data_IF_561388007270
#
_entry.id   IF_561388007270
#
_cell.length_a   1.000
_cell.length_b   1.000
_cell.length_c   1.000
_cell.angle_alpha   90.00
_cell.angle_beta   90.00
_cell.angle_gamma   90.00
#
_symmetry.space_group_name_H-M   'P 1'
#
loop_
_entity.id
_entity.type
_entity.pdbx_description
1 polymer ?
#
# COMPACT_ATOMS: atom_id res chain seq x y z
N UNK A 1 11.23 -21.23 24.75
CA UNK A 1 10.81 -20.06 25.80
C UNK A 1 8.82 -20.10 25.56
N UNK A 2 8.29 -20.01 26.29
CA UNK A 2 6.69 -20.12 26.76
C UNK A 2 6.37 -19.03 26.07
N UNK A 3 5.13 -19.27 25.03
CA UNK A 3 4.62 -17.78 24.72
C UNK A 3 3.64 -16.98 25.62
N UNK A 4 3.44 -17.41 26.98
CA UNK A 4 2.69 -16.71 28.52
C UNK A 4 3.99 -16.33 28.42
N UNK A 5 5.33 -16.30 28.61
CA UNK A 5 6.42 -15.22 28.92
C UNK A 5 6.61 -14.37 27.76
N UNK A 6 6.30 -14.56 26.66
CA UNK A 6 6.61 -13.52 25.53
C UNK A 6 5.57 -12.11 25.49
N UNK A 7 4.22 -13.01 25.40
CA UNK A 7 3.01 -12.41 24.92
C UNK A 7 2.89 -10.93 25.99
N UNK A 8 3.14 -10.89 27.56
CA UNK A 8 3.21 -10.15 28.21
C UNK A 8 4.42 -8.57 27.97
N UNK A 9 5.32 -9.05 27.54
CA UNK A 9 6.13 -8.29 27.00
C UNK A 9 6.00 -7.23 25.26
N UNK A 10 5.29 -8.05 24.50
CA UNK A 10 4.92 -7.65 23.24
C UNK A 10 3.09 -6.54 24.18
N UNK A 11 2.32 -7.19 24.51
CA UNK A 11 1.53 -5.86 24.84
C UNK A 11 2.08 -5.01 25.71
N UNK A 12 2.91 -4.98 26.38
CA UNK A 12 4.20 -4.07 27.72
C UNK A 12 4.32 -2.64 26.55
N UNK A 13 4.71 -3.83 25.19
CA UNK A 13 5.95 -2.89 24.26
C UNK A 13 4.63 -1.87 23.92
N UNK A 14 3.86 -2.32 23.52
CA UNK A 14 2.57 -1.48 22.93
C UNK A 14 1.92 -0.09 23.69
N UNK A 15 1.76 -0.83 24.95
CA UNK A 15 0.99 -0.12 26.02
C UNK A 15 1.72 1.53 26.43
N UNK A 16 3.24 1.00 26.45
CA UNK A 16 4.51 2.49 26.71
C UNK A 16 4.12 3.24 26.04
N UNK A 17 3.67 2.73 24.26
CA UNK A 17 3.28 3.98 23.71
C UNK A 17 2.04 4.80 23.59
N UNK A 18 0.93 4.20 24.71
CA UNK A 18 -0.07 4.63 24.02
C UNK A 18 -1.36 3.65 23.30
N UNK A 19 -0.90 2.70 23.35
CA UNK A 19 -1.43 1.43 22.35
C UNK A 19 -1.91 0.80 23.40
N UNK A 20 -2.75 -0.63 22.96
CA UNK A 20 -4.11 -1.41 23.64
C UNK A 20 -3.70 -2.33 23.56
N UNK A 21 -4.06 -3.18 24.31
CA UNK A 21 -3.48 -5.08 24.19
C UNK A 21 -4.35 -5.43 23.05
N UNK A 22 -5.69 -4.37 22.64
CA UNK A 22 -6.44 -5.48 22.01
C UNK A 22 -6.27 -4.89 20.60
N UNK A 23 -5.51 -3.95 20.55
CA UNK A 23 -4.39 -4.04 19.05
C UNK A 23 -3.29 -4.76 18.98
N UNK A 24 -2.63 -5.29 20.31
CA UNK A 24 -1.68 -6.03 20.27
C UNK A 24 -2.50 -7.68 19.84
N UNK A 25 -3.85 -7.75 20.37
CA UNK A 25 -4.39 -9.47 19.86
C UNK A 25 -4.81 -9.34 18.77
N UNK A 26 -5.77 -7.85 17.72
CA UNK A 26 -5.64 -8.04 16.64
C UNK A 26 -4.84 -8.37 16.03
N UNK A 27 -3.75 -7.43 15.95
CA UNK A 27 -2.11 -8.56 15.10
C UNK A 27 -2.31 -9.48 14.84
N UNK A 28 -1.84 -10.11 16.68
CA UNK A 28 -1.33 -11.46 16.58
C UNK A 28 -2.41 -12.71 15.44
N UNK A 29 -4.08 -11.95 16.08
CA UNK A 29 -4.62 -12.78 15.56
C UNK A 29 -5.14 -12.69 13.86
N UNK A 30 -4.81 -11.59 13.51
CA UNK A 30 -4.80 -11.33 12.24
C UNK A 30 -3.72 -12.56 11.27
N UNK A 31 -2.38 -11.93 12.42
CA UNK A 31 -0.51 -13.47 11.62
C UNK A 31 -1.20 -14.60 11.62
N UNK A 32 -1.66 -15.18 12.77
CA UNK A 32 -1.94 -16.32 13.14
C UNK A 32 -3.05 -17.25 13.01
N UNK A 33 -4.46 -16.31 13.30
CA UNK A 33 -6.11 -16.71 12.91
C UNK A 33 -6.37 -17.46 14.18
N UNK A 34 -5.95 -17.32 15.35
CA UNK A 34 -6.01 -17.16 16.51
C UNK A 34 -7.41 -16.11 17.14
N UNK A 35 -7.93 -16.84 17.93
CA UNK A 35 -8.95 -15.89 18.43
C UNK A 35 -8.41 -15.16 19.85
N UNK A 36 -9.27 -14.00 20.65
CA UNK A 36 -8.45 -13.93 21.43
C UNK A 36 -8.43 -14.88 22.29
N UNK A 37 -9.87 -15.33 23.01
CA UNK A 37 -9.82 -16.56 23.78
C UNK A 37 -8.88 -17.35 23.51
N UNK A 38 -8.32 -17.94 22.29
CA UNK A 38 -7.52 -19.03 22.30
C UNK A 38 -5.86 -18.69 22.75
N UNK A 39 -5.69 -17.31 22.34
CA UNK A 39 -4.18 -16.23 22.69
C UNK A 39 -4.68 -16.61 24.04
N UNK A 40 -5.24 -16.32 24.81
CA UNK A 40 -5.28 -16.20 26.25
C UNK A 40 -5.25 -17.92 27.01
N UNK A 41 -5.90 -18.79 26.07
CA UNK A 41 -5.64 -20.46 26.74
C UNK A 41 -4.48 -20.46 26.12
N UNK A 42 -3.90 -20.42 25.01
CA UNK A 42 -2.04 -20.70 24.63
C UNK A 42 -1.34 -19.85 25.84
N UNK A 43 -1.23 -18.73 26.62
CA UNK A 43 -0.68 -18.24 27.49
C UNK A 43 -0.71 -19.26 28.88
N UNK A 44 -2.15 -19.31 29.17
CA UNK A 44 -2.62 -20.01 30.27
C UNK A 44 -2.14 -21.79 30.19
N UNK A 45 -1.80 -22.31 28.95
CA UNK A 45 -1.90 -23.54 28.85
C UNK A 45 -0.37 -23.50 28.66
N UNK A 46 0.73 -22.23 28.95
CA UNK A 46 2.28 -22.58 28.90
C UNK A 46 2.91 -23.07 27.37
N UNK A 47 2.23 -22.85 26.10
CA UNK A 47 2.58 -23.64 24.84
C UNK A 47 3.96 -22.48 24.80
N UNK A 48 5.00 -23.78 24.19
CA UNK A 48 5.84 -22.69 23.76
C UNK A 48 5.35 -21.89 22.38
N UNK A 49 6.52 -20.90 22.35
CA UNK A 49 6.61 -19.57 21.29
C UNK A 49 6.60 -20.69 20.14
N UNK A 50 7.12 -21.24 19.66
CA UNK A 50 7.55 -22.46 18.60
C UNK A 50 6.10 -22.98 18.32
N UNK A 51 5.72 -23.85 19.38
CA UNK A 51 4.18 -24.55 18.94
C UNK A 51 3.41 -23.76 18.96
N UNK A 52 2.87 -22.40 19.45
CA UNK A 52 2.15 -21.16 19.23
C UNK A 52 1.86 -20.90 17.54
N UNK A 53 3.24 -20.91 17.09
CA UNK A 53 2.87 -20.66 15.60
C UNK A 53 2.63 -22.31 14.47
N UNK A 54 3.29 -22.63 15.06
CA UNK A 54 3.53 -24.36 14.39
C UNK A 54 1.63 -24.74 14.66
N UNK A 55 1.14 -24.22 15.81
CA UNK A 55 -0.60 -24.93 15.77
C UNK A 55 -1.10 -23.73 15.04
N UNK A 56 -0.63 -22.57 14.47
CA UNK A 56 -1.69 -21.44 14.28
C UNK A 56 -2.63 -21.95 13.36
N UNK A 57 -4.02 -21.33 13.34
CA UNK A 57 -5.04 -22.09 12.51
C UNK A 57 -5.11 -21.91 11.40
N UNK A 58 -4.74 -20.97 11.35
CA UNK A 58 -4.12 -20.09 9.59
C UNK A 58 -3.27 -19.07 9.37
N UNK A 59 -2.32 -19.26 9.06
CA UNK A 59 -0.96 -18.19 9.11
C UNK A 59 -1.29 -17.18 7.78
N UNK A 60 -1.74 -15.67 7.90
CA UNK A 60 -1.81 -14.92 6.94
C UNK A 60 -0.63 -15.23 5.73
N UNK A 61 -1.77 -15.41 4.28
CA UNK A 61 -1.03 -15.10 3.49
C UNK A 61 0.19 -13.81 2.97
N UNK A 62 -0.58 -12.61 3.31
CA UNK A 62 -0.25 -11.24 3.72
C UNK A 62 0.79 -11.03 5.15
N UNK A 63 1.48 -11.72 5.32
CA UNK A 63 2.70 -11.72 6.20
C UNK A 63 3.85 -12.02 5.28
N UNK A 64 3.79 -12.27 4.18
CA UNK A 64 4.73 -11.83 3.11
C UNK A 64 5.13 -10.79 2.78
N UNK A 65 4.44 -9.83 3.10
CA UNK A 65 4.61 -8.37 2.88
C UNK A 65 5.04 -7.27 3.31
N UNK A 66 5.64 -8.15 5.09
CA UNK A 66 6.16 -7.62 6.42
C UNK A 66 7.74 -7.39 5.54
N UNK A 67 8.10 -6.36 5.47
CA UNK A 67 9.37 -6.34 5.48
C UNK A 67 10.29 -5.15 5.95
N UNK A 68 11.34 -4.98 6.13
CA UNK A 68 12.20 -3.83 6.83
C UNK A 68 12.83 -4.76 8.48
N UNK A 69 13.50 -3.89 8.99
CA UNK A 69 14.31 -4.55 9.70
C UNK A 69 13.80 -4.40 11.49
N UNK A 70 13.65 -5.14 12.21
CA UNK A 70 13.24 -5.07 13.64
C UNK A 70 14.76 -5.84 14.48
N UNK A 71 15.12 -5.33 15.44
CA UNK A 71 16.51 -5.19 16.24
C UNK A 71 17.62 -5.32 15.60
N UNK A 72 17.35 -4.66 14.11
CA UNK A 72 18.83 -5.15 13.45
C UNK A 72 19.03 -5.65 12.04
N UNK A 73 17.61 -6.63 12.12
CA UNK A 73 17.96 -7.97 11.15
C UNK A 73 16.78 -7.73 10.27
N UNK A 74 16.80 -8.07 9.26
CA UNK A 74 15.16 -7.91 8.16
C UNK A 74 14.83 -9.04 8.06
N UNK A 75 13.42 -9.12 8.18
CA UNK A 75 12.22 -9.91 8.37
C UNK A 75 12.48 -11.23 7.49
N UNK A 76 12.41 -10.12 6.09
CA UNK A 76 12.10 -10.79 4.70
C UNK A 76 14.02 -11.76 4.66
N UNK A 77 14.85 -11.74 4.89
CA UNK A 77 16.47 -12.07 4.50
C UNK A 77 16.45 -13.72 5.88
N UNK A 78 15.28 -14.10 6.82
CA UNK A 78 15.69 -14.82 7.47
C UNK A 78 15.36 -16.32 6.96
N UNK A 79 16.23 -17.16 6.67
CA UNK A 79 15.65 -18.11 6.38
C UNK A 79 15.52 -19.46 7.11
N UNK A 80 15.60 -18.96 8.42
CA UNK A 80 14.85 -20.29 9.12
C UNK A 80 13.19 -19.88 9.30
N UNK A 81 12.52 -20.37 8.67
CA UNK A 81 10.64 -20.56 8.90
C UNK A 81 10.38 -19.95 9.77
N UNK A 82 10.20 -20.94 11.16
CA UNK A 82 9.90 -20.09 11.91
C UNK A 82 10.10 -19.21 12.69
N UNK A 83 11.72 -19.02 12.78
CA UNK A 83 11.89 -18.01 13.10
C UNK A 83 11.52 -16.75 12.46
N UNK A 84 11.77 -16.37 11.02
CA UNK A 84 10.65 -15.46 10.41
C UNK A 84 9.26 -15.20 10.77
N UNK A 85 8.79 -16.22 10.73
CA UNK A 85 7.18 -15.81 11.56
C UNK A 85 7.24 -15.24 12.84
N UNK A 86 7.88 -15.45 13.57
CA UNK A 86 8.24 -14.77 15.24
C UNK A 86 8.71 -13.65 14.77
N UNK A 87 9.69 -13.31 14.03
CA UNK A 87 10.16 -12.17 13.50
C UNK A 87 9.03 -11.12 13.07
N UNK A 88 8.10 -11.16 11.69
CA UNK A 88 7.16 -10.94 11.27
C UNK A 88 6.17 -10.44 12.70
N UNK A 89 6.05 -11.21 13.98
CA UNK A 89 5.10 -10.42 14.79
C UNK A 89 5.92 -9.17 15.64
N UNK A 90 7.46 -9.21 16.02
CA UNK A 90 7.81 -8.89 16.18
C UNK A 90 7.78 -7.60 16.31
N UNK A 91 7.73 -7.60 14.14
CA UNK A 91 7.87 -6.50 13.50
C UNK A 91 6.54 -5.69 13.80
N UNK A 92 5.51 -6.26 13.45
CA UNK A 92 4.02 -6.08 13.96
C UNK A 92 4.36 -4.85 14.94
N UNK A 93 3.98 -5.57 16.19
CA UNK A 93 4.15 -5.07 16.97
C UNK A 93 5.09 -3.72 17.42
N UNK A 94 6.44 -3.65 16.89
CA UNK A 94 7.24 -2.64 16.64
C UNK A 94 6.74 -1.15 16.09
N UNK A 95 6.30 -1.98 15.06
CA UNK A 95 5.09 -0.73 14.15
C UNK A 95 3.73 -0.52 14.78
N UNK A 96 3.36 -1.02 15.70
CA UNK A 96 2.39 -0.73 16.80
C UNK A 96 2.62 0.15 17.74
N UNK A 97 3.72 0.39 18.28
CA UNK A 97 4.37 0.98 19.24
C UNK A 97 5.39 1.90 18.52
N UNK A 98 5.68 1.95 17.13
CA UNK A 98 5.74 3.40 16.93
C UNK A 98 4.69 4.39 15.68
N UNK A 99 3.36 3.74 16.50
CA UNK A 99 2.51 4.85 15.92
C UNK A 99 1.70 4.50 14.52
N UNK A 100 2.23 3.62 14.01
CA UNK A 100 1.59 3.17 12.55
C UNK A 100 0.32 2.80 12.62
N UNK A 101 -0.65 3.69 11.88
CA UNK A 101 -2.44 2.64 11.89
C UNK A 101 -2.34 1.10 11.44
N UNK A 102 -3.50 0.76 12.17
CA UNK A 102 -3.67 -0.50 12.17
C UNK A 102 -4.14 -1.30 10.82
N UNK A 103 -4.28 0.07 10.00
CA UNK A 103 -4.94 -0.82 8.79
C UNK A 103 -3.18 -0.91 7.90
N UNK A 104 -2.54 -0.10 8.12
CA UNK A 104 -0.53 0.09 7.42
C UNK A 104 -0.47 -1.33 8.06
N UNK A 105 -0.62 -1.33 9.48
CA UNK A 105 0.30 -2.91 9.67
C UNK A 105 -0.32 -3.88 9.51
N UNK A 106 -1.94 -4.14 9.37
CA UNK A 106 -2.43 -5.32 9.22
C UNK A 106 -2.54 -5.51 7.40
N UNK A 107 -1.66 -4.54 6.35
CA UNK A 107 -1.69 -4.99 5.44
C UNK A 107 -3.42 -5.91 4.99
N UNK A 108 -3.94 -5.15 5.52
CA UNK A 108 -5.68 -5.72 5.47
C UNK A 108 -5.66 -5.37 3.43
N UNK A 109 -5.73 -6.55 2.87
CA UNK A 109 -6.64 -6.58 1.66
C UNK A 109 -6.15 -5.28 0.66
N UNK A 110 -5.41 -4.62 0.14
CA UNK A 110 -4.52 -4.30 -0.87
C UNK A 110 -3.19 -5.47 -1.07
N UNK A 111 -3.68 -6.13 -1.79
CA UNK A 111 -2.69 -6.80 -2.55
C UNK A 111 -1.61 -5.43 -3.18
N UNK A 112 -0.77 -5.65 -2.99
CA UNK A 112 0.08 -4.53 -3.53
C UNK A 112 -0.52 -4.64 -5.13
N UNK A 113 -0.88 -3.75 -5.94
CA UNK A 113 -1.53 -3.86 -6.75
C UNK A 113 -0.27 -4.27 -7.93
N UNK A 114 -0.22 -5.00 -8.84
CA UNK A 114 0.57 -5.20 -9.79
C UNK A 114 0.44 -4.94 -11.29
N UNK A 115 -0.94 -4.80 -11.25
CA UNK A 115 -1.50 -4.04 -12.50
C UNK A 115 -2.59 -2.78 -12.27
N UNK A 116 -2.70 -1.71 -13.13
CA UNK A 116 -3.09 -0.84 -13.14
C UNK A 116 -4.66 -0.99 -13.15
N UNK A 117 -5.00 -2.05 -13.38
CA UNK A 117 -6.94 -2.53 -13.09
C UNK A 117 -6.64 -3.14 -11.68
N UNK A 118 -5.85 -3.79 -11.14
CA UNK A 118 -6.03 -3.94 -9.75
C UNK A 118 -5.83 -2.57 -9.24
N UNK A 119 -4.78 -1.71 -9.20
CA UNK A 119 -4.91 -0.29 -8.34
C UNK A 119 -5.97 0.50 -8.60
N UNK A 120 -7.04 0.47 -9.84
CA UNK A 120 -7.91 0.53 -9.99
C UNK A 120 -8.79 0.67 -9.02
N UNK A 121 -8.96 -0.94 -9.12
CA UNK A 121 -10.22 -1.76 -8.25
C UNK A 121 -9.57 -1.35 -6.73
N UNK A 122 -8.76 -1.07 -6.29
CA UNK A 122 -8.67 -0.88 -4.92
C UNK A 122 -9.17 0.66 -4.33
N UNK A 123 -9.50 1.85 -5.32
CA UNK A 123 -9.96 2.67 -4.83
C UNK A 123 -11.24 2.58 -4.55
N UNK A 124 -12.08 4.05 -4.15
CA UNK A 124 -12.64 4.09 -3.50
C UNK A 124 -13.65 4.33 -5.07
N UNK A 125 -15.52 3.65 -4.91
CA UNK A 125 -16.21 3.62 -6.03
C UNK A 125 -16.14 5.09 -7.26
N UNK A 126 -15.79 5.99 -6.50
CA UNK A 126 -16.12 7.14 -7.31
C UNK A 126 -15.11 7.51 -8.13
N UNK A 127 -13.73 7.44 -7.40
CA UNK A 127 -12.69 7.54 -7.79
C UNK A 127 -12.69 6.40 -9.07
N UNK A 128 -13.34 4.85 -8.76
CA UNK A 128 -12.68 4.02 -9.97
C UNK A 128 -13.28 4.60 -11.74
N UNK A 129 -14.16 5.21 -11.22
CA UNK A 129 -15.07 5.97 -12.58
C UNK A 129 -13.92 6.45 -13.67
N UNK A 130 -13.74 7.71 -12.82
CA UNK A 130 -12.44 8.53 -13.48
C UNK A 130 -11.35 8.14 -13.52
N UNK A 131 -10.57 6.90 -13.00
CA UNK A 131 -9.31 6.39 -13.08
C UNK A 131 -9.45 5.79 -14.36
N UNK A 132 -10.60 4.54 -14.91
CA UNK A 132 -11.13 3.90 -16.05
C UNK A 132 -10.89 4.79 -17.02
N UNK A 133 -11.93 5.82 -16.97
CA UNK A 133 -11.74 6.94 -18.29
C UNK A 133 -10.19 6.84 -18.68
N UNK A 134 -9.86 7.60 -17.23
CA UNK A 134 -8.34 8.69 -17.81
C UNK A 134 -7.50 6.83 -18.37
N UNK A 135 -7.55 5.76 -17.99
CA UNK A 135 -6.57 4.54 -17.90
C UNK A 135 -6.94 4.17 -19.44
N UNK A 136 -8.33 3.96 -20.39
CA UNK A 136 -8.85 3.91 -21.48
C UNK A 136 -8.36 4.95 -22.29
N UNK A 137 -8.55 6.45 -22.09
CA UNK A 137 -7.67 7.08 -23.23
C UNK A 137 -6.18 7.27 -23.20
N UNK A 138 -5.74 7.28 -22.20
CA UNK A 138 -4.16 6.94 -22.03
C UNK A 138 -3.71 5.49 -23.11
N UNK A 139 -4.15 4.78 -22.48
CA UNK A 139 -3.84 3.49 -23.79
C UNK A 139 -4.44 3.76 -24.83
N UNK A 140 -5.54 4.18 -25.08
CA UNK A 140 -5.52 4.18 -26.67
C UNK A 140 -4.80 5.35 -27.56
N UNK A 141 -4.47 6.57 -26.36
CA UNK A 141 -3.80 7.27 -27.35
C UNK A 141 -1.85 6.87 -27.22
N UNK A 142 -1.82 6.03 -26.36
CA UNK A 142 -0.22 5.49 -26.42
C UNK A 142 -0.18 3.99 -26.25
N UNK A 143 -1.06 3.27 -27.55
CA UNK A 143 -0.94 1.90 -27.47
C UNK A 143 0.27 0.60 -27.48
N UNK A 144 1.78 1.75 -27.85
CA UNK A 144 3.07 0.94 -27.19
C UNK A 144 4.05 1.54 -25.96
N UNK A 145 2.81 1.83 -25.10
CA UNK A 145 3.63 2.16 -23.84
C UNK A 145 3.55 0.63 -22.88
N UNK A 146 4.45 1.04 -22.27
CA UNK A 146 4.48 -0.04 -21.19
C UNK A 146 3.62 0.42 -20.18
N UNK A 147 2.56 -1.09 -19.95
CA UNK A 147 1.68 -0.41 -18.50
C UNK A 147 2.01 -0.86 -17.13
N UNK A 148 2.46 -0.52 -16.15
CA UNK A 148 3.26 -0.90 -15.02
C UNK A 148 3.13 0.07 -13.99
N UNK A 149 3.08 -0.08 -12.60
CA UNK A 149 3.11 0.51 -11.42
C UNK A 149 4.68 0.79 -11.09
N UNK A 150 4.32 2.18 -10.63
CA UNK A 150 5.87 3.34 -10.57
C UNK A 150 5.34 3.99 -9.17
N UNK A 151 6.39 3.91 -8.37
CA UNK A 151 5.85 4.53 -6.94
C UNK A 151 4.27 4.86 -6.48
N UNK A 152 3.94 3.38 -6.59
CA UNK A 152 2.62 3.22 -6.01
C UNK A 152 1.69 3.73 -7.26
N UNK A 153 1.94 3.74 -8.26
CA UNK A 153 0.74 4.69 -9.19
C UNK A 153 0.58 4.36 -10.60
N UNK A 154 -0.28 4.00 -11.39
CA UNK A 154 -0.36 3.62 -12.83
C UNK A 154 0.37 4.72 -13.27
N UNK A 155 1.28 3.87 -14.20
CA UNK A 155 2.07 4.89 -15.27
C UNK A 155 2.69 4.05 -16.38
N UNK A 156 2.52 4.60 -17.63
CA UNK A 156 2.93 4.35 -19.05
C UNK A 156 4.57 4.81 -19.02
N UNK A 157 4.85 4.03 -19.54
CA UNK A 157 6.49 4.03 -19.78
C UNK A 157 6.81 3.98 -20.85
N UNK A 158 7.57 4.16 -21.78
CA UNK A 158 8.55 3.86 -22.52
C UNK A 158 10.19 3.91 -22.36
N UNK A 159 11.30 4.34 -22.76
CA UNK A 159 12.28 5.14 -22.46
C UNK A 159 12.36 5.75 -20.91
N UNK A 160 11.39 6.70 -20.36
CA UNK A 160 10.86 7.00 -19.36
C UNK A 160 9.49 7.05 -18.68
N UNK A 161 8.96 7.25 -18.35
CA UNK A 161 7.39 7.41 -17.25
C UNK A 161 7.19 8.69 -18.66
N UNK A 162 6.71 8.24 -18.88
CA UNK A 162 5.94 8.96 -19.97
C UNK A 162 4.48 10.63 -19.01
N UNK A 163 3.60 9.32 -18.86
CA UNK A 163 2.37 10.39 -17.88
C UNK A 163 2.05 8.80 -16.66
N UNK A 164 2.01 9.26 -15.20
CA UNK A 164 1.41 8.80 -14.12
C UNK A 164 0.22 9.24 -14.00
N UNK A 165 -0.78 8.60 -13.36
CA UNK A 165 -1.97 9.52 -12.47
C UNK A 165 -2.46 8.40 -11.04
N UNK A 166 -3.03 9.17 -10.26
CA UNK A 166 -3.34 8.56 -8.60
C UNK A 166 -4.29 9.63 -8.05
N UNK A 167 -5.19 8.40 -7.58
CA UNK A 167 -6.65 8.63 -6.96
C UNK A 167 -6.24 9.70 -5.24
N UNK A 168 -6.98 10.76 -5.07
CA UNK A 168 -6.80 11.43 -3.51
C UNK A 168 -7.74 11.44 -3.28
N UNK A 169 -8.33 12.38 -2.23
CA UNK A 169 -9.84 11.90 -1.36
C UNK A 169 -10.88 13.47 -2.83
N UNK A 170 -10.31 14.25 -3.14
CA UNK A 170 -10.60 15.16 -3.75
C UNK A 170 -10.96 15.08 -5.32
N UNK A 171 -9.72 14.81 -6.00
CA UNK A 171 -9.67 14.93 -6.77
C UNK A 171 -8.65 13.83 -7.42
N UNK A 172 -8.29 14.00 -8.89
CA UNK A 172 -7.63 12.78 -9.38
C UNK A 172 -5.81 13.41 -10.04
N UNK A 173 -4.79 13.24 -9.37
CA UNK A 173 -3.89 14.08 -9.88
C UNK A 173 -3.13 12.85 -11.24
N UNK A 174 -2.99 13.76 -12.50
CA UNK A 174 -2.39 13.68 -13.40
C UNK A 174 -0.74 14.25 -13.41
N UNK A 175 -0.05 13.36 -13.82
CA UNK A 175 1.43 13.54 -13.42
C UNK A 175 2.22 13.28 -14.85
N UNK A 176 2.28 14.41 -15.59
CA UNK A 176 2.81 14.34 -17.27
C UNK A 176 4.41 15.07 -16.99
N UNK A 177 4.77 15.46 -16.05
CA UNK A 177 5.71 16.41 -15.64
C UNK A 177 5.94 17.85 -16.00
N UNK A 178 7.26 18.57 -15.30
CA UNK A 178 7.37 19.89 -15.25
C UNK A 178 7.05 20.49 -16.83
N UNK A 179 7.60 19.97 -17.74
CA UNK A 179 7.44 20.46 -19.15
C UNK A 179 6.34 20.22 -19.71
N UNK A 180 5.63 19.45 -19.92
CA UNK A 180 4.12 19.36 -20.34
C UNK A 180 3.16 20.08 -19.43
N UNK A 181 3.03 20.65 -17.99
CA UNK A 181 2.69 21.39 -17.44
C UNK A 181 2.83 22.80 -18.30
N UNK A 182 4.00 23.10 -18.12
CA UNK A 182 4.41 24.71 -19.10
C UNK A 182 3.62 24.88 -20.24
N UNK A 183 3.89 23.61 -21.28
CA UNK A 183 3.45 23.84 -22.60
C UNK A 183 1.92 23.91 -22.60
N UNK A 184 1.30 23.52 -21.51
CA UNK A 184 0.09 23.36 -21.82
C UNK A 184 -0.91 24.57 -20.63
N UNK A 185 0.00 25.33 -20.04
CA UNK A 185 -0.21 26.35 -19.37
C UNK A 185 -1.68 26.91 -19.54
N UNK A 186 -1.71 27.18 -20.80
CA UNK A 186 -2.91 28.24 -21.02
C UNK A 186 -4.24 27.50 -21.22
N UNK A 187 -4.55 26.11 -21.52
CA UNK A 187 -5.66 24.75 -21.78
C UNK A 187 -5.80 24.77 -19.81
N UNK A 188 -4.60 24.76 -18.79
CA UNK A 188 -4.86 24.84 -18.15
C UNK A 188 -5.20 25.47 -16.61
N UNK A 189 -5.81 26.30 -17.48
CA UNK A 189 -5.77 26.98 -16.12
C UNK A 189 -7.14 27.95 -15.17
N UNK A 190 -8.19 26.69 -15.89
CA UNK A 190 -9.31 25.80 -14.68
C UNK A 190 -9.53 24.91 -13.62
N UNK A 191 -8.05 24.51 -13.69
CA UNK A 191 -7.00 23.32 -13.04
C UNK A 191 -6.03 23.89 -12.04
N UNK A 192 -6.33 23.38 -11.19
CA UNK A 192 -5.19 23.62 -9.98
C UNK A 192 -3.55 22.82 -10.31
N UNK A 193 -2.60 23.58 -10.62
CA UNK A 193 -1.66 22.86 -10.96
C UNK A 193 -0.49 22.94 -10.31
N UNK A 194 0.76 22.25 -10.14
CA UNK A 194 2.12 22.19 -9.89
C UNK A 194 3.20 21.87 -10.73
N UNK A 195 4.61 22.19 -10.21
CA UNK A 195 5.80 22.11 -11.02
C UNK A 195 5.77 20.80 -12.14
N UNK A 196 4.34 19.74 -11.66
CA UNK A 196 4.68 18.45 -12.68
C UNK A 196 3.55 17.81 -12.60
N UNK A 197 1.87 18.00 -11.88
CA UNK A 197 1.10 17.83 -11.95
C UNK A 197 -0.17 18.56 -12.06
N UNK A 198 -1.18 17.63 -12.23
CA UNK A 198 -2.36 18.67 -12.50
C UNK A 198 -3.36 18.01 -11.83
N UNK A 199 -4.38 18.75 -11.08
CA UNK A 199 -5.85 18.05 -10.16
C UNK A 199 -6.61 18.10 -10.89
N UNK A 200 -7.51 16.72 -11.30
CA UNK A 200 -8.73 17.26 -11.59
C UNK A 200 -10.13 16.91 -10.57
N UNK A 201 -10.62 18.02 -10.57
CA UNK A 201 -11.44 17.70 -9.22
C UNK A 201 -12.63 16.89 -9.61
N UNK A 202 -13.14 15.77 -8.79
CA UNK A 202 -14.89 14.70 -8.80
C UNK A 202 -15.60 15.93 -9.08
N UNK A 203 -15.94 16.64 -8.49
CA UNK A 203 -17.18 17.11 -8.60
C UNK A 203 -17.56 18.42 -10.37
N UNK A 204 -16.41 17.62 -11.40
CA UNK A 204 -16.18 18.27 -12.41
C UNK A 204 -15.46 16.94 -13.54
N UNK A 205 -16.53 17.11 -14.60
CA UNK A 205 -16.61 16.40 -16.31
C UNK A 205 -14.67 16.02 -16.42
N UNK A 206 -14.12 14.77 -16.93
CA UNK A 206 -12.58 15.05 -17.25
C UNK A 206 -12.38 15.65 -18.24
N UNK A 207 -11.49 16.36 -18.41
CA UNK A 207 -11.20 16.75 -19.84
C UNK A 207 -10.26 16.07 -20.57
N UNK A 208 -11.24 14.84 -21.07
CA UNK A 208 -10.41 13.48 -22.03
C UNK A 208 -9.42 14.13 -23.14
N UNK A 209 -10.21 14.66 -24.17
CA UNK A 209 -9.22 15.38 -25.26
C UNK A 209 -7.89 15.77 -24.58
N UNK A 210 -8.31 16.67 -23.61
CA UNK A 210 -6.85 17.48 -23.21
C UNK A 210 -5.64 16.68 -22.47
N UNK A 211 -6.21 15.52 -21.85
CA UNK A 211 -5.36 14.08 -20.89
C UNK A 211 -5.07 13.79 -22.17
N UNK A 212 -5.74 13.26 -23.38
CA UNK A 212 -4.94 12.84 -24.33
C UNK A 212 -3.95 13.55 -25.51
N UNK A 213 -4.18 14.68 -25.39
CA UNK A 213 -2.49 15.63 -25.48
C UNK A 213 -2.04 15.81 -25.08
N UNK A 214 -2.00 16.04 -24.01
CA UNK A 214 -1.20 15.70 -22.78
C UNK A 214 -0.38 14.56 -23.40
N UNK A 215 -0.84 13.16 -23.33
CA UNK A 215 -0.35 12.24 -23.58
C UNK A 215 0.55 12.16 -24.40
N UNK A 216 0.15 12.29 -25.60
CA UNK A 216 0.31 12.41 -26.96
C UNK A 216 1.62 12.72 -27.29
N UNK A 217 1.74 14.52 -26.21
CA UNK A 217 2.96 15.14 -26.39
C UNK A 217 4.18 14.57 -24.99
N UNK A 218 3.81 14.30 -24.40
CA UNK A 218 4.65 13.40 -23.35
C UNK A 218 5.54 12.09 -24.65
N UNK A 219 4.62 11.79 -25.04
CA UNK A 219 5.27 10.44 -26.48
C UNK A 219 6.51 11.02 -26.92
N UNK A 220 5.36 11.81 -27.58
CA UNK A 220 6.57 12.55 -29.03
C UNK A 220 8.07 13.20 -28.38
N UNK A 221 8.11 13.43 -27.28
CA UNK A 221 9.15 14.16 -26.53
C UNK A 221 9.23 15.22 -26.65
N UNK A 222 9.76 16.29 -25.45
CA UNK A 222 9.98 17.62 -25.42
C UNK A 222 10.97 17.84 -26.38
N UNK A 223 10.84 19.02 -27.50
CA UNK A 223 12.21 19.35 -28.31
C UNK A 223 12.99 20.27 -27.63
#
# INVERSE_FOLDING_TARGET
MQFGKVYPLLVSKAEKKGRTKEEADQIISWLTGYTAEAIEDAVQKQVTYGDFFRNAPRLNPNRKQIKGSVCGVRVEEIAEPLMQEIRYLDKLIDELAKGKAMEKILRDGSEVPSTIEEYIRQQPEEAQSYLNQIHDMVRSALPDAVQKLSWSMPTYWKKRNLIQFAAFKKHIGLYPGPAAVEAFADKLQAYKTSKGAIQFPYNKPLPLELIKEIALWCDAGTP
#
